data_IF_350595600588
#
_entry.id   IF_350595600588
#
_cell.length_a   1.000
_cell.length_b   1.000
_cell.length_c   1.000
_cell.angle_alpha   90.00
_cell.angle_beta   90.00
_cell.angle_gamma   90.00
#
_symmetry.space_group_name_H-M   'P 1'
#
loop_
_entity.id
_entity.type
_entity.pdbx_description
1 polymer ?
#
# COMPACT_ATOMS: atom_id res chain seq x y z
N UNK A 1 -52.61 -12.94 23.62
CA UNK A 1 -52.60 -14.42 22.78
C UNK A 1 -51.35 -13.44 22.44
N UNK A 2 -49.70 -14.61 22.87
CA UNK A 2 -48.72 -14.35 22.40
C UNK A 2 -48.27 -14.78 21.27
N UNK A 3 -48.36 -14.74 19.77
CA UNK A 3 -47.74 -14.96 18.39
C UNK A 3 -46.22 -15.73 19.13
N UNK A 4 -45.96 -16.83 18.40
CA UNK A 4 -44.36 -17.30 19.39
C UNK A 4 -43.66 -16.68 17.80
N UNK A 5 -42.79 -16.24 17.98
CA UNK A 5 -41.79 -15.87 16.80
C UNK A 5 -41.53 -17.17 16.09
N UNK A 6 -41.33 -17.64 14.99
CA UNK A 6 -40.56 -18.84 14.71
C UNK A 6 -39.41 -18.61 14.47
N UNK A 7 -38.18 -19.18 14.78
CA UNK A 7 -37.08 -19.24 15.01
C UNK A 7 -36.69 -20.13 13.65
N UNK A 8 -36.16 -19.17 13.46
CA UNK A 8 -35.60 -19.86 11.62
C UNK A 8 -34.82 -20.95 12.01
N UNK A 9 -35.28 -22.13 11.70
CA UNK A 9 -34.27 -23.67 11.77
C UNK A 9 -32.96 -23.73 10.67
N UNK A 10 -32.09 -22.89 11.39
CA UNK A 10 -30.55 -23.04 10.87
C UNK A 10 -30.02 -24.68 10.50
N UNK A 11 -30.53 -25.06 9.26
CA UNK A 11 -30.09 -26.32 9.01
C UNK A 11 -29.30 -26.95 8.65
N UNK A 12 -28.41 -26.57 8.64
CA UNK A 12 -26.68 -26.51 8.31
C UNK A 12 -26.03 -25.80 9.43
N UNK A 13 -24.44 -26.33 10.15
CA UNK A 13 -23.94 -25.34 10.76
C UNK A 13 -23.08 -23.87 10.20
N UNK A 14 -22.63 -23.03 11.02
CA UNK A 14 -21.89 -22.07 9.98
C UNK A 14 -20.87 -22.21 9.28
N UNK A 15 -19.94 -23.73 9.29
CA UNK A 15 -19.28 -24.16 8.03
C UNK A 15 -19.53 -24.57 7.31
N UNK A 16 -21.07 -25.13 7.14
CA UNK A 16 -21.67 -25.91 6.35
C UNK A 16 -22.54 -25.29 4.90
N UNK A 17 -23.09 -25.94 4.40
CA UNK A 17 -23.98 -25.53 2.88
C UNK A 17 -24.93 -26.55 2.49
N UNK A 18 -26.19 -26.23 2.59
CA UNK A 18 -26.86 -27.00 2.01
C UNK A 18 -27.22 -27.00 0.51
N UNK A 19 -27.16 -28.47 0.04
CA UNK A 19 -27.25 -28.56 -1.46
C UNK A 19 -28.34 -28.94 -1.73
N UNK A 20 -28.92 -28.29 -3.24
CA UNK A 20 -29.85 -28.87 -3.67
C UNK A 20 -30.56 -29.78 -3.44
N UNK A 21 -29.57 -30.86 -3.29
CA UNK A 21 -30.38 -32.09 -2.60
C UNK A 21 -31.10 -32.44 -1.02
N UNK A 22 -31.02 -30.99 -0.36
CA UNK A 22 -31.31 -30.79 1.30
C UNK A 22 -29.82 -31.52 2.14
N UNK A 23 -28.76 -31.67 1.54
CA UNK A 23 -27.61 -32.18 2.22
C UNK A 23 -26.63 -31.28 2.60
N UNK A 24 -26.50 -31.25 4.24
CA UNK A 24 -25.37 -30.35 5.11
C UNK A 24 -23.49 -30.72 4.65
N UNK A 25 -23.34 -30.04 3.44
CA UNK A 25 -21.85 -30.28 2.80
C UNK A 25 -20.95 -29.44 3.72
N UNK A 26 -20.07 -29.30 4.28
CA UNK A 26 -19.10 -28.69 5.03
C UNK A 26 -17.86 -27.67 4.16
N UNK A 27 -17.71 -26.46 3.84
CA UNK A 27 -16.94 -25.88 3.22
C UNK A 27 -15.43 -26.35 3.14
N UNK A 28 -14.84 -26.01 1.94
CA UNK A 28 -13.88 -25.69 1.33
C UNK A 28 -12.69 -24.92 2.06
N UNK A 29 -11.75 -25.14 2.80
CA UNK A 29 -10.68 -24.30 3.71
C UNK A 29 -10.50 -23.20 2.41
N UNK A 30 -9.73 -22.17 3.03
CA UNK A 30 -8.87 -21.24 2.67
C UNK A 30 -7.90 -21.68 1.84
N UNK A 31 -7.21 -21.28 1.07
CA UNK A 31 -6.44 -22.29 0.28
C UNK A 31 -7.04 -23.42 -0.59
N UNK A 32 -8.23 -23.95 -1.01
CA UNK A 32 -8.97 -24.79 -1.78
C UNK A 32 -10.04 -24.28 -2.49
N UNK A 33 -10.51 -25.06 -3.59
CA UNK A 33 -11.44 -25.00 -4.25
C UNK A 33 -12.52 -26.31 -4.24
N UNK A 34 -13.73 -26.19 -4.24
CA UNK A 34 -14.49 -27.46 -4.36
C UNK A 34 -14.17 -27.99 -5.71
N UNK A 35 -13.65 -29.30 -5.57
CA UNK A 35 -13.87 -30.10 -6.92
C UNK A 35 -15.22 -31.12 -7.28
N UNK A 36 -15.66 -31.43 -6.08
CA UNK A 36 -17.20 -32.52 -6.13
C UNK A 36 -17.67 -31.99 -4.94
N UNK A 37 -19.17 -31.54 -5.16
CA UNK A 37 -20.31 -31.78 -3.85
C UNK A 37 -20.27 -33.12 -2.88
N UNK A 38 -20.16 -32.69 -1.82
CA UNK A 38 -20.59 -33.84 -1.19
C UNK A 38 -21.84 -34.75 -1.28
N UNK A 39 -21.57 -36.19 -0.61
CA UNK A 39 -22.29 -37.26 -1.45
C UNK A 39 -23.57 -37.87 -0.17
N UNK A 40 -23.12 -37.31 0.57
CA UNK A 40 -23.97 -37.40 1.93
C UNK A 40 -23.35 -36.91 3.29
N UNK A 41 -24.02 -36.43 4.30
CA UNK A 41 -23.70 -35.88 5.00
C UNK A 41 -22.30 -36.57 6.25
N UNK A 42 -22.29 -38.11 6.23
CA UNK A 42 -21.02 -38.48 6.81
C UNK A 42 -19.27 -38.65 5.41
N UNK A 43 -20.05 -37.95 4.98
CA UNK A 43 -18.55 -37.84 3.51
C UNK A 43 -17.96 -36.22 3.43
N UNK A 44 -17.08 -35.94 3.89
CA UNK A 44 -16.30 -34.52 3.76
C UNK A 44 -16.38 -34.25 2.26
N UNK A 45 -16.87 -32.93 1.79
CA UNK A 45 -16.25 -32.06 0.72
C UNK A 45 -15.29 -32.56 0.38
N UNK A 46 -15.17 -32.95 -1.32
CA UNK A 46 -13.71 -33.21 -1.59
C UNK A 46 -13.57 -31.63 -2.66
N UNK A 47 -12.39 -31.32 -1.90
CA UNK A 47 -11.80 -29.98 -2.43
C UNK A 47 -10.66 -30.32 -2.54
N UNK A 48 -10.01 -28.98 -3.66
CA UNK A 48 -8.50 -28.96 -4.35
C UNK A 48 -7.98 -27.84 -3.99
N UNK A 49 -6.69 -27.92 -4.12
CA UNK A 49 -5.86 -26.64 -3.17
C UNK A 49 -6.25 -25.96 -4.64
N UNK A 50 -5.88 -24.55 -4.80
CA UNK A 50 -5.94 -23.21 -5.80
C UNK A 50 -4.68 -23.46 -6.70
N UNK A 51 -4.63 -23.59 -8.02
CA UNK A 51 -3.54 -23.59 -8.75
C UNK A 51 -3.09 -22.16 -8.32
N UNK A 52 -1.22 -22.30 -9.23
CA UNK A 52 -0.49 -21.12 -9.17
C UNK A 52 -1.09 -20.01 -10.21
N UNK A 53 -1.31 -18.71 -9.26
CA UNK A 53 -1.60 -17.80 -9.93
C UNK A 53 -2.94 -17.43 -9.38
N UNK A 54 -3.91 -18.53 -8.91
CA UNK A 54 -5.00 -18.16 -7.80
C UNK A 54 -4.98 -18.56 -6.69
N UNK A 55 -5.91 -17.84 -5.91
CA UNK A 55 -6.16 -18.17 -4.25
C UNK A 55 -7.81 -17.86 -3.86
N UNK A 56 -8.08 -18.39 -2.83
CA UNK A 56 -8.90 -18.31 -1.90
C UNK A 56 -8.93 -18.20 -0.38
N UNK A 57 -9.08 -16.93 0.06
CA UNK A 57 -9.36 -16.05 1.06
C UNK A 57 -9.99 -16.55 2.17
N UNK A 58 -10.91 -17.14 1.79
CA UNK A 58 -12.42 -17.31 2.91
C UNK A 58 -12.69 -19.08 2.94
N UNK A 59 -13.25 -19.25 3.61
CA UNK A 59 -13.96 -20.44 3.48
C UNK A 59 -15.13 -20.47 2.26
N UNK A 60 -15.16 -21.68 1.71
CA UNK A 60 -16.04 -21.48 -0.11
C UNK A 60 -16.40 -22.49 0.04
N UNK A 61 -17.59 -22.90 -1.01
CA UNK A 61 -18.08 -23.63 -1.67
C UNK A 61 -17.89 -23.53 -3.32
N UNK A 62 -16.95 -22.76 -3.79
CA UNK A 62 -17.09 -22.14 -5.18
C UNK A 62 -15.86 -23.62 -5.83
N UNK A 63 -16.25 -23.80 -6.84
CA UNK A 63 -15.45 -24.31 -8.06
C UNK A 63 -14.42 -24.01 -9.09
N UNK A 64 -13.87 -22.77 -8.41
CA UNK A 64 -12.79 -21.85 -8.69
C UNK A 64 -12.36 -20.93 -8.00
N UNK A 65 -11.21 -20.85 -8.16
CA UNK A 65 -10.11 -19.75 -7.07
C UNK A 65 -10.09 -18.43 -7.97
N UNK A 66 -10.42 -17.81 -7.26
CA UNK A 66 -9.65 -16.29 -7.49
C UNK A 66 -8.52 -15.72 -8.08
N UNK A 67 -8.59 -14.74 -9.09
CA UNK A 67 -7.37 -14.52 -10.18
C UNK A 67 -6.38 -13.91 -9.15
N UNK A 68 -5.14 -14.11 -8.93
CA UNK A 68 -4.55 -13.41 -8.15
C UNK A 68 -3.88 -11.87 -8.68
N UNK A 69 -3.86 -10.69 -8.43
CA UNK A 69 -3.78 -9.21 -8.89
C UNK A 69 -2.45 -9.14 -9.19
N UNK A 70 -2.07 -8.65 -10.41
CA UNK A 70 -1.06 -8.35 -10.48
C UNK A 70 -0.87 -6.73 -10.49
N UNK A 71 0.56 -6.57 -9.79
CA UNK A 71 1.12 -5.09 -9.35
C UNK A 71 1.64 -4.61 -10.55
N UNK A 72 0.79 -3.26 -10.84
CA UNK A 72 1.26 -2.60 -12.33
C UNK A 72 2.60 -1.35 -12.12
N UNK A 73 3.59 -2.01 -12.73
CA UNK A 73 4.66 -1.17 -12.74
C UNK A 73 4.53 0.58 -13.52
N UNK A 74 3.71 0.18 -14.19
CA UNK A 74 3.59 1.14 -14.89
C UNK A 74 1.73 2.26 -14.44
N UNK A 75 1.81 2.27 -12.97
CA UNK A 75 1.06 2.61 -12.28
C UNK A 75 1.76 2.67 -10.69
N UNK A 76 3.40 2.83 -10.85
CA UNK A 76 4.07 2.75 -9.82
C UNK A 76 3.92 1.90 -8.46
N UNK A 77 3.37 0.59 -9.24
CA UNK A 77 3.10 -0.31 -7.76
C UNK A 77 4.05 -1.71 -7.86
N UNK A 78 3.93 -1.58 -6.56
CA UNK A 78 4.85 -2.89 -6.63
C UNK A 78 4.69 -3.97 -5.56
N UNK A 79 4.72 -5.80 -5.73
CA UNK A 79 4.66 -6.51 -4.79
C UNK A 79 5.04 -6.36 -3.36
N UNK A 80 4.31 -6.21 -2.73
CA UNK A 80 4.77 -6.24 -0.48
C UNK A 80 4.04 -7.28 -0.64
N UNK A 81 3.61 -8.45 -0.95
CA UNK A 81 3.06 -9.56 -0.68
C UNK A 81 2.58 -10.75 -1.59
N UNK A 82 3.78 -11.48 -2.27
CA UNK A 82 3.78 -12.27 -3.43
C UNK A 82 2.41 -13.27 -3.13
N UNK A 83 1.29 -13.37 -4.44
CA UNK A 83 -0.22 -14.34 -3.86
C UNK A 83 0.66 -15.83 -3.42
N UNK A 84 -0.37 -16.19 -2.69
CA UNK A 84 -0.58 -17.52 -2.15
C UNK A 84 -1.89 -18.37 -2.44
N UNK A 85 -2.10 -19.22 -2.51
CA UNK A 85 -3.29 -20.19 -2.71
C UNK A 85 -4.21 -19.56 -1.88
N UNK A 86 -3.97 -19.04 -0.26
CA UNK A 86 -4.68 -18.66 0.37
C UNK A 86 -4.95 -17.04 0.73
N UNK A 87 -3.92 -16.02 -0.59
CA UNK A 87 -4.21 -15.11 0.09
C UNK A 87 -3.52 -14.54 -1.57
N UNK A 88 -4.16 -13.19 -1.53
CA UNK A 88 -4.09 -12.35 -2.99
C UNK A 88 -2.81 -11.45 -2.95
N UNK A 89 -2.37 -11.19 -3.69
CA UNK A 89 -1.15 -10.51 -4.19
C UNK A 89 -1.58 -9.01 -3.47
N UNK A 90 -0.52 -8.50 -2.52
CA UNK A 90 -0.50 -7.37 -1.73
C UNK A 90 0.15 -6.53 -2.24
N UNK A 91 -0.17 -5.51 -3.48
CA UNK A 91 0.04 -4.70 -3.84
C UNK A 91 0.41 -2.97 -3.02
N UNK A 92 1.16 -2.44 -3.15
CA UNK A 92 1.59 -0.88 -2.48
C UNK A 92 2.61 -0.41 -3.48
N UNK A 93 2.92 1.00 -3.18
CA UNK A 93 3.82 2.01 -3.73
C UNK A 93 5.32 1.53 -4.00
N UNK A 94 5.91 2.04 -4.50
CA UNK A 94 7.17 2.17 -5.08
C UNK A 94 7.58 3.42 -3.88
N UNK A 95 9.23 3.29 -3.57
CA UNK A 95 9.44 4.61 -3.14
C UNK A 95 9.46 5.55 -3.76
N UNK A 96 9.07 6.81 -3.01
CA UNK A 96 8.89 8.44 -3.69
C UNK A 96 7.59 8.15 -4.26
N UNK A 97 6.42 7.00 -3.72
CA UNK A 97 5.31 7.25 -3.87
C UNK A 97 4.50 7.39 -2.53
N UNK A 98 3.16 7.87 -2.66
CA UNK A 98 1.97 6.98 -1.45
C UNK A 98 1.01 6.84 -1.96
N UNK A 99 0.05 5.91 -1.18
CA UNK A 99 -1.07 5.59 -1.66
C UNK A 99 -2.03 6.38 -1.38
N UNK A 100 -2.84 6.47 -2.58
CA UNK A 100 -4.06 7.77 -2.73
C UNK A 100 -5.38 6.45 -2.45
N UNK A 101 -5.79 6.61 -1.72
CA UNK A 101 -7.29 6.00 -1.57
C UNK A 101 -8.47 6.38 -2.43
N UNK A 102 -9.08 5.77 -3.08
CA UNK A 102 -10.07 6.20 -4.40
C UNK A 102 -11.71 5.89 -3.53
N UNK A 103 -11.34 4.56 -3.25
CA UNK A 103 -12.54 3.74 -2.43
C UNK A 103 -11.70 2.73 -1.50
N UNK A 104 -12.98 2.04 -0.52
CA UNK A 104 -12.44 0.86 0.06
C UNK A 104 -12.02 -0.05 -0.39
N UNK A 105 -11.56 -0.42 -1.44
CA UNK A 105 -10.77 -1.81 -2.06
C UNK A 105 -9.36 -1.09 -2.72
N UNK A 106 -10.23 0.17 -3.65
CA UNK A 106 -8.96 0.37 -5.08
C UNK A 106 -8.36 1.92 -4.51
N UNK A 107 -6.99 1.82 -5.02
CA UNK A 107 -6.05 3.16 -4.51
C UNK A 107 -5.25 3.34 -5.75
N UNK A 108 -4.56 4.38 -6.10
CA UNK A 108 -3.98 4.56 -6.81
C UNK A 108 -2.25 5.34 -6.03
N UNK A 109 -1.14 5.34 -6.81
CA UNK A 109 0.28 5.62 -6.28
C UNK A 109 0.84 7.04 -6.78
N UNK A 110 0.17 8.02 -6.02
CA UNK A 110 0.27 9.23 -6.52
C UNK A 110 1.94 9.81 -5.81
N UNK A 111 2.99 11.01 -6.96
CA UNK A 111 4.19 11.07 -6.19
C UNK A 111 4.13 11.76 -5.34
N UNK A 112 5.04 11.36 -4.29
CA UNK A 112 5.63 12.33 -3.34
C UNK A 112 5.50 13.94 -3.37
N UNK A 113 5.33 15.07 -2.76
CA UNK A 113 5.40 16.36 -2.77
C UNK A 113 6.53 16.33 -2.83
N UNK A 114 7.73 17.20 -3.10
CA UNK A 114 8.75 17.75 -2.99
C UNK A 114 8.52 19.35 -2.19
N UNK A 115 8.89 19.72 -1.37
CA UNK A 115 9.00 20.88 -0.79
C UNK A 115 9.68 21.97 -1.56
N UNK A 116 9.25 23.11 -1.67
CA UNK A 116 9.89 23.72 -2.62
C UNK A 116 11.58 24.68 -1.28
N UNK A 117 12.04 25.77 -1.89
CA UNK A 117 12.83 26.09 -1.55
C UNK A 117 12.43 27.19 -0.46
N UNK A 118 11.62 27.32 -0.20
CA UNK A 118 10.85 28.33 0.57
C UNK A 118 10.41 27.36 2.04
N UNK A 119 9.89 26.34 1.87
CA UNK A 119 9.37 25.33 2.95
C UNK A 119 10.25 24.11 3.42
N UNK A 120 10.41 24.15 4.18
CA UNK A 120 10.71 22.64 5.39
C UNK A 120 10.02 21.73 5.50
N UNK A 121 10.38 20.52 5.35
CA UNK A 121 9.63 19.45 5.09
C UNK A 121 9.49 18.90 6.82
N UNK A 122 8.57 19.03 7.25
CA UNK A 122 7.76 18.59 8.40
C UNK A 122 7.59 17.17 8.77
N UNK A 123 6.79 16.77 7.68
CA UNK A 123 6.65 15.24 7.72
C UNK A 123 7.49 14.73 6.38
N UNK A 124 8.32 13.61 6.21
CA UNK A 124 8.68 12.83 5.66
C UNK A 124 7.37 12.01 4.49
N UNK A 125 7.48 11.69 3.42
CA UNK A 125 6.81 11.11 2.51
C UNK A 125 7.22 9.44 2.75
N UNK A 126 6.09 8.30 3.32
CA UNK A 126 5.61 7.23 3.90
C UNK A 126 4.69 6.87 2.79
N UNK A 127 4.62 4.92 2.53
CA UNK A 127 3.79 4.44 1.34
C UNK A 127 2.27 4.48 2.35
N UNK A 128 1.76 4.79 3.30
CA UNK A 128 0.29 5.62 3.58
C UNK A 128 0.06 6.87 3.40
N UNK A 129 1.19 7.95 3.44
CA UNK A 129 1.09 9.53 3.22
C UNK A 129 2.24 10.52 2.83
N UNK A 130 1.73 11.50 1.79
CA UNK A 130 2.45 12.52 1.51
C UNK A 130 3.31 13.49 2.45
N UNK A 131 4.08 14.19 2.05
CA UNK A 131 5.14 14.69 2.33
C UNK A 131 4.11 15.73 2.94
N UNK A 132 4.76 16.48 4.34
CA UNK A 132 3.78 17.55 4.63
C UNK A 132 5.35 18.57 4.76
N UNK A 133 4.99 19.83 4.17
CA UNK A 133 5.78 21.19 3.76
C UNK A 133 5.09 22.37 4.40
N UNK A 134 5.81 22.99 5.66
CA UNK A 134 5.52 23.99 5.68
C UNK A 134 6.29 25.47 5.29
N UNK A 135 6.13 26.72 5.58
CA UNK A 135 6.60 27.83 5.48
C UNK A 135 8.50 27.86 6.13
N UNK A 136 9.02 28.25 5.56
CA UNK A 136 10.30 28.74 6.48
C UNK A 136 10.08 29.57 7.17
N UNK A 137 10.82 29.84 7.86
CA UNK A 137 10.69 30.96 9.30
C UNK A 137 10.77 32.39 8.47
N UNK A 138 10.39 33.78 8.45
CA UNK A 138 10.21 34.96 7.70
C UNK A 138 9.32 34.70 6.74
N UNK A 139 8.77 33.54 6.55
CA UNK A 139 7.28 33.18 5.57
C UNK A 139 6.50 32.84 5.74
N UNK A 140 5.29 33.52 5.46
CA UNK A 140 3.90 33.01 5.62
C UNK A 140 3.04 32.47 4.39
N UNK A 141 2.24 31.58 4.89
CA UNK A 141 1.34 31.12 3.73
C UNK A 141 0.03 31.69 3.27
N UNK A 142 0.58 31.71 1.31
CA UNK A 142 -0.47 32.29 0.99
C UNK A 142 -1.11 31.42 -0.34
N UNK A 143 -2.17 30.54 0.20
CA UNK A 143 -2.58 29.32 -0.91
C UNK A 143 -1.48 28.53 -0.60
N UNK A 144 -0.86 28.68 -1.75
CA UNK A 144 0.26 27.07 -2.03
C UNK A 144 1.42 27.75 -2.15
N UNK A 145 1.69 29.32 -1.72
CA UNK A 145 2.99 29.38 -2.04
C UNK A 145 3.28 30.44 -0.71
N UNK A 146 4.73 30.04 -0.36
CA UNK A 146 5.17 30.56 0.61
C UNK A 146 5.79 32.25 0.44
N UNK A 147 5.02 33.56 0.97
CA UNK A 147 5.30 34.63 0.80
C UNK A 147 6.17 35.07 1.80
N UNK A 148 7.46 36.11 1.64
CA UNK A 148 8.37 36.50 2.35
C UNK A 148 7.30 37.39 3.48
N UNK A 149 7.30 37.43 4.74
CA UNK A 149 7.00 38.27 5.90
C UNK A 149 7.04 39.76 5.76
N UNK A 150 8.29 40.10 5.38
CA UNK A 150 8.65 41.58 4.60
C UNK A 150 7.42 42.20 3.66
N UNK A 151 6.79 41.81 3.18
CA UNK A 151 6.01 41.74 1.96
C UNK A 151 4.32 41.69 2.61
N UNK A 152 4.47 41.47 4.30
CA UNK A 152 2.49 40.98 4.39
C UNK A 152 1.81 42.54 5.37
N UNK A 153 0.88 42.74 4.76
CA UNK A 153 0.01 44.30 4.94
C UNK A 153 -0.10 43.48 6.46
N UNK A 154 -1.18 44.72 6.73
CA UNK A 154 -1.73 44.28 8.67
C UNK A 154 -2.38 43.13 8.85
N UNK A 155 -3.20 42.69 8.12
CA UNK A 155 -4.19 41.40 7.88
C UNK A 155 -3.14 40.17 8.27
N UNK A 156 -2.00 39.97 7.75
CA UNK A 156 -1.41 38.52 7.84
C UNK A 156 -0.17 38.48 9.23
N UNK A 157 -0.47 39.64 9.80
CA UNK A 157 0.73 40.84 11.02
C UNK A 157 0.22 39.26 12.66
N UNK A 158 -0.65 37.98 12.34
CA UNK A 158 -0.68 37.01 12.91
C UNK A 158 0.23 36.01 12.55
N UNK A 159 0.18 35.80 11.44
CA UNK A 159 1.10 34.24 10.92
C UNK A 159 2.54 34.45 10.91
N UNK A 160 2.89 35.85 10.11
CA UNK A 160 4.75 36.43 10.34
C UNK A 160 4.65 36.37 11.98
N UNK A 161 5.62 35.56 12.68
CA UNK A 161 6.33 36.18 13.47
C UNK A 161 7.00 36.92 13.75
N UNK A 162 6.55 38.05 14.60
CA UNK A 162 6.80 39.30 14.46
C UNK A 162 8.74 38.96 15.54
N UNK A 163 9.40 39.64 15.51
CA UNK A 163 10.68 39.26 16.20
C UNK A 163 10.41 39.88 17.66
N UNK A 164 10.54 38.45 18.02
CA UNK A 164 10.69 38.09 19.73
C UNK A 164 12.22 38.59 19.91
N UNK A 165 11.87 40.25 20.02
CA UNK A 165 13.04 40.50 20.98
C UNK A 165 12.72 39.90 22.83
N UNK A 166 13.12 38.78 22.42
CA UNK A 166 13.32 38.11 23.96
C UNK A 166 14.62 39.05 24.56
N UNK A 167 14.26 40.22 24.98
CA UNK A 167 14.97 40.08 26.55
C UNK A 167 15.33 39.06 26.70
N UNK A 168 16.84 39.41 26.77
CA UNK A 168 17.36 37.91 27.26
C UNK A 168 17.16 37.77 29.43
N UNK A 169 16.26 36.65 28.87
CA UNK A 169 16.00 36.84 30.68
C UNK A 169 16.24 35.80 31.30
N UNK A 170 17.56 34.82 30.45
CA UNK A 170 18.35 34.50 31.11
C UNK A 170 19.89 35.30 31.89
N UNK A 171 19.74 36.24 31.62
CA UNK A 171 20.82 37.54 32.25
C UNK A 171 20.55 37.16 33.98
N UNK A 172 19.06 37.32 34.35
CA UNK A 172 19.21 37.61 35.90
C UNK A 172 19.48 36.37 36.29
N UNK A 173 18.81 35.24 35.86
CA UNK A 173 19.31 33.75 36.47
C UNK A 173 20.84 33.58 36.47
N UNK A 174 22.05 33.46 35.64
CA UNK A 174 22.82 34.06 35.56
C UNK A 174 23.74 34.86 36.66
N UNK A 175 23.15 36.04 36.46
CA UNK A 175 23.71 37.24 37.19
C UNK A 175 23.22 36.60 38.91
N UNK A 176 22.08 35.65 39.19
CA UNK A 176 21.60 35.07 40.63
C UNK A 176 22.75 34.66 40.93
N UNK A 177 22.91 33.70 39.79
CA UNK A 177 24.30 32.19 40.28
C UNK A 177 25.32 32.95 40.43
N UNK A 178 26.23 34.05 39.67
CA UNK A 178 27.22 34.63 39.92
C UNK A 178 26.94 35.28 41.54
N UNK A 179 26.18 36.13 42.16
CA UNK A 179 26.04 36.83 43.25
C UNK A 179 25.98 35.73 44.20
N UNK A 180 25.37 34.76 43.92
CA UNK A 180 25.56 33.14 45.08
C UNK A 180 26.77 32.63 45.02
N UNK A 181 27.46 32.39 43.94
CA UNK A 181 28.63 31.62 44.10
C UNK A 181 30.20 33.09 44.73
N UNK A 182 29.78 34.29 44.30
CA UNK A 182 30.65 35.36 44.98
C UNK A 182 30.25 35.20 46.55
N UNK A 183 29.04 35.01 46.46
CA UNK A 183 28.46 35.16 48.47
C UNK A 183 29.49 33.93 49.39
N UNK A 184 29.11 32.70 48.32
CA UNK A 184 29.27 31.62 48.94
C UNK A 184 31.32 31.28 48.79
N UNK A 185 32.14 32.26 48.17
CA UNK A 185 33.21 32.51 47.86
C UNK A 185 34.03 33.33 49.12
N UNK A 186 33.18 34.37 49.34
CA UNK A 186 33.60 35.23 50.23
C UNK A 186 33.34 34.61 51.50
N UNK A 187 32.08 34.21 52.06
CA UNK A 187 31.75 33.37 53.10
C UNK A 187 33.14 32.31 53.70
N UNK A 188 33.40 31.38 52.39
CA UNK A 188 34.37 30.40 53.13
C UNK A 188 35.75 31.61 52.79
N UNK A 189 36.06 32.77 52.33
CA UNK A 189 37.30 33.15 52.74
C UNK A 189 37.25 33.91 54.14
N UNK A 190 35.99 34.28 54.14
CA UNK A 190 35.89 35.32 56.00
C UNK A 190 36.12 33.46 56.85
N UNK A 191 35.52 32.49 56.57
CA UNK A 191 35.74 31.66 57.80
C UNK A 191 37.42 30.65 57.69
N UNK A 192 38.06 30.87 56.55
CA UNK A 192 39.28 30.27 56.37
C UNK A 192 40.28 31.93 57.07
N UNK A 193 40.04 32.91 56.82
CA UNK A 193 40.72 34.13 57.54
C UNK A 193 40.54 34.17 58.90
N UNK A 194 39.50 33.33 59.70
CA UNK A 194 38.98 33.34 60.99
C UNK A 194 39.90 32.25 61.71
N UNK A 195 39.89 31.41 60.63
CA UNK A 195 40.06 29.74 60.74
C UNK A 195 41.74 30.02 61.18
N UNK A 196 42.46 30.74 59.93
CA UNK A 196 43.97 31.27 59.96
C UNK A 196 44.01 32.15 61.04
N UNK A 197 43.17 33.02 61.81
CA UNK A 197 43.20 34.26 62.67
C UNK A 197 43.56 33.48 63.87
N UNK A 198 42.46 32.28 64.57
CA UNK A 198 42.15 31.38 65.47
C UNK A 198 43.21 30.58 65.89
N UNK A 199 44.09 29.96 64.84
CA UNK A 199 45.67 28.66 64.39
C UNK A 199 46.27 30.12 64.84
N UNK A 200 46.84 31.60 64.22
CA UNK A 200 47.54 32.65 64.75
C UNK A 200 47.40 32.78 65.91
N UNK A 201 46.36 33.19 66.51
CA UNK A 201 46.26 33.58 67.49
C UNK A 201 46.81 32.28 69.07
N UNK A 202 46.21 31.12 68.28
CA UNK A 202 47.16 29.71 69.41
C UNK A 202 48.76 29.60 68.79
N UNK A 203 48.28 29.83 67.75
CA UNK A 203 49.98 29.98 67.56
C UNK A 203 50.60 30.77 68.66
N UNK A 204 50.41 32.12 68.39
CA UNK A 204 51.24 33.66 69.21
C UNK A 204 51.07 33.00 70.47
N UNK A 205 50.13 32.23 71.20
CA UNK A 205 50.17 32.39 72.82
C UNK A 205 50.53 31.12 72.83
N UNK A 206 51.05 30.10 71.85
CA UNK A 206 52.20 29.19 72.55
C UNK A 206 53.48 29.25 72.02
N UNK A 207 53.75 30.11 70.81
CA UNK A 207 55.03 30.68 70.98
C UNK A 207 55.44 31.84 71.86
N UNK A 208 54.49 32.50 72.35
CA UNK A 208 54.87 33.68 73.69
C UNK A 208 55.31 32.47 74.97
N UNK A 209 55.36 31.29 74.92
CA UNK A 209 56.04 30.05 75.74
C UNK A 209 56.93 29.51 75.55
N UNK A 210 57.24 29.58 74.39
CA UNK A 210 58.82 28.87 73.50
C UNK A 210 58.98 29.53 72.06
N UNK A 211 60.00 30.54 72.30
CA UNK A 211 60.78 30.46 71.27
C UNK A 211 62.46 30.20 71.92
N UNK A 212 63.82 29.88 70.97
CA UNK A 212 64.15 30.85 69.94
C UNK A 212 64.35 30.10 68.25
N UNK A 213 64.85 31.64 67.50
CA UNK A 213 65.81 31.40 66.73
C UNK A 213 66.27 30.44 65.22
N UNK A 214 66.80 30.97 63.95
CA UNK A 214 67.43 30.63 63.35
C UNK A 214 66.45 29.58 61.72
N UNK A 215 66.71 29.65 60.92
CA UNK A 215 67.38 30.41 60.09
C UNK A 215 67.69 29.64 58.47
N UNK A 216 67.44 30.45 56.93
CA UNK A 216 67.90 29.80 55.85
C UNK A 216 67.11 28.77 55.13
N UNK A 217 67.09 28.66 54.03
CA UNK A 217 67.80 29.24 52.54
C UNK A 217 67.15 28.17 51.66
N UNK A 218 67.65 28.82 50.57
CA UNK A 218 67.89 27.74 49.28
C UNK A 218 66.15 27.35 48.59
N UNK A 219 66.02 27.11 47.20
CA UNK A 219 66.40 27.21 45.80
C UNK A 219 66.88 25.70 45.23
N UNK A 220 66.83 25.32 44.54
CA UNK A 220 66.70 25.73 43.12
C UNK A 220 66.05 24.27 42.00
N UNK A 221 65.66 24.92 40.90
CA UNK A 221 66.24 24.42 39.59
C UNK A 221 65.28 22.84 39.21
N UNK A 222 65.34 22.09 37.94
CA UNK A 222 64.85 22.75 37.00
C UNK A 222 65.70 21.30 36.06
N UNK A 223 64.48 21.56 34.75
CA UNK A 223 64.87 21.08 33.31
C UNK A 223 64.19 19.13 32.87
N UNK A 224 64.24 19.02 31.58
CA UNK A 224 63.64 18.39 30.93
C UNK A 224 63.99 17.70 29.46
N UNK A 225 63.80 16.56 29.10
CA UNK A 225 64.26 15.95 27.69
C UNK A 225 63.12 14.59 27.59
N UNK A 226 62.99 14.18 26.52
CA UNK A 226 62.92 14.09 25.08
C UNK A 226 62.39 13.09 24.09
N UNK A 227 62.57 13.13 22.28
CA UNK A 227 62.60 11.79 21.60
C UNK A 227 61.13 11.84 20.85
N UNK A 228 60.67 11.35 20.13
CA UNK A 228 61.44 11.37 18.54
C UNK A 228 60.50 10.26 17.54
N UNK A 229 60.13 10.49 16.18
CA UNK A 229 60.44 9.70 15.06
C UNK A 229 58.97 8.55 14.95
N UNK A 230 57.97 7.97 13.85
CA UNK A 230 58.01 8.53 12.08
C UNK A 230 56.62 7.52 11.83
N UNK A 231 56.62 7.78 10.35
CA UNK A 231 55.45 6.90 9.92
C UNK A 231 55.76 6.00 8.69
N UNK A 232 54.31 5.42 8.10
CA UNK A 232 54.12 5.05 7.13
C UNK A 232 52.82 4.40 6.28
N UNK A 233 52.69 3.62 5.23
CA UNK A 233 51.39 3.07 4.06
C UNK A 233 52.26 1.78 3.16
N UNK A 234 51.16 1.44 2.12
CA UNK A 234 50.16 1.79 1.45
C UNK A 234 49.32 0.71 0.54
N UNK A 235 48.65 1.13 -0.12
CA UNK A 235 48.21 0.41 -1.35
C UNK A 235 47.49 -1.02 -1.61
N UNK A 236 46.63 -1.23 -2.72
CA UNK A 236 45.72 -1.16 -3.91
C UNK A 236 45.31 -2.27 -4.85
N UNK A 237 44.38 -2.37 -5.88
CA UNK A 237 44.22 -3.44 -6.67
C UNK A 237 42.84 -3.97 -6.67
N UNK A 238 42.20 -4.52 -7.78
CA UNK A 238 42.27 -4.86 -9.54
C UNK A 238 40.68 -5.41 -10.16
N UNK A 239 40.71 -5.72 -10.79
CA UNK A 239 39.42 -6.43 -11.81
C UNK A 239 38.87 -6.07 -12.76
N UNK A 240 38.33 -7.27 -13.66
CA UNK A 240 37.16 -6.90 -14.65
C UNK A 240 36.69 -7.90 -15.45
N UNK A 241 35.63 -7.53 -16.30
CA UNK A 241 34.94 -8.68 -17.41
C UNK A 241 34.16 -8.07 -18.92
N UNK A 242 33.70 -9.11 -20.09
CA UNK A 242 33.25 -8.67 -21.20
C UNK A 242 31.82 -8.89 -21.83
N UNK A 243 31.56 -8.68 -22.72
CA UNK A 243 30.04 -8.89 -23.30
C UNK A 243 29.85 -8.62 -24.98
N UNK A 244 28.98 -9.43 -25.43
CA UNK A 244 28.68 -9.86 -26.99
C UNK A 244 27.12 -9.67 -27.60
N UNK A 245 27.03 -8.94 -29.04
CA UNK A 245 25.68 -8.55 -29.15
C UNK A 245 24.70 -9.62 -30.24
N UNK A 246 23.95 -8.87 -30.57
CA UNK A 246 22.42 -10.02 -30.49
C UNK A 246 22.14 -10.75 -31.82
N UNK A 247 20.78 -10.74 -32.08
CA UNK A 247 19.95 -11.11 -32.98
C UNK A 247 19.38 -11.07 -34.35
N UNK A 248 19.08 -11.96 -35.40
CA UNK A 248 18.20 -11.37 -36.71
C UNK A 248 16.91 -11.60 -36.43
N UNK A 249 16.40 -11.18 -38.09
CA UNK A 249 14.74 -10.58 -37.99
C UNK A 249 13.98 -11.70 -39.30
N UNK A 250 12.69 -11.68 -38.97
CA UNK A 250 12.10 -12.49 -39.91
C UNK A 250 10.74 -11.53 -40.15
N UNK A 251 10.80 -11.85 -42.00
CA UNK A 251 9.30 -10.98 -42.47
C UNK A 251 8.24 -12.14 -43.16
N UNK A 252 6.91 -11.40 -43.06
CA UNK A 252 5.65 -11.82 -43.40
C UNK A 252 5.52 -12.42 -44.85
N UNK A 253 4.57 -12.89 -44.87
CA UNK A 253 4.16 -13.40 -46.05
C UNK A 253 2.69 -13.69 -45.99
N UNK A 254 1.54 -13.72 -47.46
CA UNK A 254 0.40 -13.11 -47.39
C UNK A 254 -0.06 -14.57 -47.92
N UNK A 255 -1.31 -15.46 -48.08
CA UNK A 255 -1.67 -16.19 -48.33
C UNK A 255 -3.14 -15.63 -49.13
N UNK A 256 -3.93 -15.81 -50.20
CA UNK A 256 -5.28 -15.17 -50.52
C UNK A 256 -5.99 -16.00 -51.22
N UNK A 257 -7.22 -16.16 -50.35
CA UNK A 257 -8.73 -16.33 -50.89
C UNK A 257 -8.93 -17.05 -52.35
N UNK A 258 -10.00 -18.68 -51.61
CA UNK A 258 -10.92 -19.05 -52.39
C UNK A 258 -12.54 -19.25 -51.34
N UNK A 259 -13.36 -19.62 -52.16
CA UNK A 259 -14.54 -19.26 -51.33
C UNK A 259 -15.73 -19.99 -50.79
N UNK A 260 -16.14 -19.33 -50.05
CA UNK A 260 -17.85 -19.18 -49.91
C UNK A 260 -18.26 -20.55 -49.40
N UNK A 261 -18.28 -21.06 -48.36
CA UNK A 261 -18.90 -21.99 -47.39
C UNK A 261 -18.44 -22.24 -45.89
N UNK A 262 -18.51 -20.65 -45.61
CA UNK A 262 -17.60 -20.66 -44.05
C UNK A 262 -19.15 -20.52 -43.29
N UNK A 263 -18.79 -21.58 -42.21
CA UNK A 263 -19.86 -21.36 -41.07
C UNK A 263 -19.44 -20.08 -40.16
N UNK A 264 -20.50 -18.70 -40.02
CA UNK A 264 -20.51 -17.22 -39.44
C UNK A 264 -19.15 -17.57 -38.16
N UNK A 265 -18.02 -17.74 -38.36
CA UNK A 265 -16.61 -17.58 -37.39
C UNK A 265 -17.26 -16.56 -35.96
N UNK A 266 -18.30 -16.93 -35.11
CA UNK A 266 -18.77 -15.51 -34.22
C UNK A 266 -17.65 -16.14 -32.93
N UNK A 267 -16.54 -15.10 -33.05
CA UNK A 267 -15.74 -15.36 -31.86
C UNK A 267 -16.55 -14.65 -30.70
N UNK A 268 -16.18 -15.51 -29.53
CA UNK A 268 -17.27 -15.16 -28.61
C UNK A 268 -16.71 -14.27 -27.67
N UNK A 269 -15.40 -13.62 -27.84
CA UNK A 269 -15.23 -12.68 -27.52
C UNK A 269 -16.16 -11.15 -27.83
N UNK A 270 -15.97 -10.96 -29.21
CA UNK A 270 -16.14 -10.34 -30.04
C UNK A 270 -17.37 -10.08 -30.45
N UNK A 271 -18.67 -10.77 -29.93
CA UNK A 271 -19.78 -11.27 -29.76
C UNK A 271 -20.14 -10.46 -28.24
N UNK A 272 -19.43 -11.01 -26.99
CA UNK A 272 -19.48 -10.32 -25.63
C UNK A 272 -19.28 -8.92 -25.85
N UNK A 273 -17.77 -8.65 -26.02
CA UNK A 273 -17.97 -7.00 -26.45
C UNK A 273 -18.92 -6.17 -27.00
N UNK A 274 -19.53 -6.81 -27.81
CA UNK A 274 -21.12 -5.95 -28.79
C UNK A 274 -22.27 -5.87 -27.27
N UNK A 275 -22.26 -7.12 -27.19
CA UNK A 275 -23.45 -6.97 -25.74
C UNK A 275 -23.21 -5.85 -24.95
N UNK A 276 -21.66 -5.70 -24.41
CA UNK A 276 -21.81 -5.28 -23.38
C UNK A 276 -21.57 -3.71 -23.66
N UNK A 277 -21.52 -3.59 -25.48
CA UNK A 277 -21.79 -1.89 -25.83
C UNK A 277 -23.15 -1.87 -26.33
N UNK A 278 -24.26 -2.62 -26.14
CA UNK A 278 -26.04 -2.24 -27.03
C UNK A 278 -26.95 -3.08 -25.38
N UNK A 279 -26.09 -3.49 -24.30
CA UNK A 279 -26.64 -3.33 -23.24
C UNK A 279 -26.32 -2.55 -21.89
N UNK A 280 -27.37 -1.87 -21.62
CA UNK A 280 -27.16 -1.16 -20.47
C UNK A 280 -26.48 -1.93 -19.49
N UNK A 281 -25.45 -0.97 -19.00
CA UNK A 281 -24.50 -1.88 -17.56
C UNK A 281 -25.77 -1.94 -16.37
N UNK A 282 -26.91 -1.49 -15.99
CA UNK A 282 -27.45 -1.54 -14.71
C UNK A 282 -28.52 -2.98 -15.65
N UNK A 283 -28.78 -3.68 -16.13
CA UNK A 283 -29.37 -4.74 -17.04
C UNK A 283 -29.20 -5.63 -17.41
N UNK A 284 -27.68 -5.69 -17.86
CA UNK A 284 -26.28 -6.80 -17.74
C UNK A 284 -27.07 -7.87 -16.23
N UNK A 285 -26.37 -7.28 -15.29
CA UNK A 285 -26.65 -8.36 -14.12
C UNK A 285 -28.10 -9.00 -14.39
N UNK A 286 -29.15 -8.66 -14.84
CA UNK A 286 -30.35 -8.93 -15.10
C UNK A 286 -30.09 -9.94 -16.09
N UNK A 287 -29.68 -9.47 -17.33
CA UNK A 287 -29.37 -10.55 -18.41
C UNK A 287 -28.83 -11.86 -18.39
N UNK A 288 -27.84 -11.87 -17.77
CA UNK A 288 -26.59 -12.69 -17.11
C UNK A 288 -27.45 -13.93 -16.52
N UNK A 289 -28.30 -13.33 -15.40
CA UNK A 289 -29.33 -14.33 -14.35
C UNK A 289 -30.28 -14.45 -15.31
N UNK A 290 -30.77 -14.09 -16.41
CA UNK A 290 -31.63 -14.95 -17.47
C UNK A 290 -30.79 -16.17 -17.98
N UNK A 291 -29.87 -15.94 -18.46
CA UNK A 291 -28.46 -16.57 -18.70
C UNK A 291 -28.43 -17.75 -18.13
N UNK A 292 -29.08 -17.94 -16.88
CA UNK A 292 -29.11 -19.01 -16.41
C UNK A 292 -27.16 -19.08 -15.40
N UNK A 293 -26.54 -17.77 -15.61
CA UNK A 293 -25.46 -17.66 -14.33
C UNK A 293 -25.83 -17.36 -13.29
N UNK A 294 -25.23 -18.14 -12.30
CA UNK A 294 -25.46 -18.17 -11.01
C UNK A 294 -25.28 -16.64 -10.27
N UNK A 295 -25.82 -16.68 -8.99
CA UNK A 295 -25.55 -14.95 -8.62
C UNK A 295 -23.84 -15.62 -8.01
N UNK A 296 -24.33 -16.84 -7.38
CA UNK A 296 -22.31 -17.05 -7.22
C UNK A 296 -21.20 -16.64 -8.31
N UNK A 297 -21.87 -17.08 -9.18
CA UNK A 297 -20.59 -16.73 -10.60
C UNK A 297 -20.41 -15.38 -11.04
N UNK A 298 -21.17 -14.24 -10.47
CA UNK A 298 -21.75 -12.51 -10.58
C UNK A 298 -20.92 -12.02 -9.68
N UNK A 299 -21.17 -12.47 -8.49
CA UNK A 299 -20.42 -12.43 -7.13
C UNK A 299 -19.02 -12.54 -7.35
N UNK A 300 -18.71 -13.63 -7.93
CA UNK A 300 -17.07 -14.41 -8.10
C UNK A 300 -16.62 -13.27 -9.18
N UNK A 301 -17.15 -12.88 -10.03
CA UNK A 301 -16.98 -12.39 -11.53
C UNK A 301 -16.48 -10.61 -11.17
N UNK A 302 -17.46 -10.16 -10.60
CA UNK A 302 -17.24 -9.35 -9.69
C UNK A 302 -15.75 -9.00 -9.10
N UNK A 303 -15.53 -10.29 -7.90
CA UNK A 303 -14.22 -10.03 -6.82
C UNK A 303 -12.96 -9.78 -7.29
N UNK A 304 -13.09 -10.73 -8.75
CA UNK A 304 -11.75 -10.68 -9.77
C UNK A 304 -11.84 -9.43 -10.59
N UNK A 305 -13.02 -9.12 -11.10
CA UNK A 305 -12.46 -8.93 -12.88
C UNK A 305 -13.22 -6.74 -11.76
N UNK A 306 -12.57 -6.20 -11.16
CA UNK A 306 -12.56 -4.62 -10.63
C UNK A 306 -13.25 -3.84 -11.49
N UNK A 307 -13.01 -4.17 -13.26
CA UNK A 307 -14.05 -3.05 -13.67
C UNK A 307 -14.70 -3.72 -13.83
N UNK A 308 -16.07 -2.90 -13.69
CA UNK A 308 -17.38 -3.57 -13.94
C UNK A 308 -17.97 -4.26 -16.16
N UNK A 309 -17.28 -3.10 -16.94
CA UNK A 309 -17.32 -4.15 -18.24
C UNK A 309 -16.46 -5.20 -18.41
N UNK A 310 -15.39 -5.82 -17.49
CA UNK A 310 -14.45 -6.78 -17.40
C UNK A 310 -15.49 -7.62 -16.71
N UNK A 311 -15.65 -7.52 -15.56
CA UNK A 311 -16.72 -8.47 -14.73
C UNK A 311 -17.92 -9.08 -15.26
N UNK A 312 -18.73 -8.03 -16.36
CA UNK A 312 -19.49 -8.66 -17.41
C UNK A 312 -19.20 -8.85 -18.45
N UNK A 313 -17.85 -8.83 -19.06
CA UNK A 313 -17.75 -9.79 -19.93
C UNK A 313 -17.21 -11.38 -19.80
N UNK A 314 -17.15 -11.35 -18.13
CA UNK A 314 -16.42 -12.78 -17.53
C UNK A 314 -17.40 -13.28 -17.75
N UNK A 315 -19.17 -12.80 -16.63
CA UNK A 315 -20.07 -13.51 -16.21
C UNK A 315 -20.77 -14.23 -18.14
N UNK A 316 -20.67 -13.29 -18.87
CA UNK A 316 -21.04 -13.78 -20.30
C UNK A 316 -20.18 -14.70 -21.17
N UNK A 317 -18.64 -14.64 -20.67
CA UNK A 317 -18.21 -15.68 -21.06
C UNK A 317 -18.26 -17.07 -20.55
N UNK A 318 -18.75 -17.33 -19.36
CA UNK A 318 -18.71 -18.33 -18.29
C UNK A 318 -20.58 -19.16 -18.82
N UNK A 319 -21.55 -17.91 -19.43
CA UNK A 319 -22.81 -18.52 -20.31
C UNK A 319 -21.93 -19.35 -21.80
N UNK A 320 -21.41 -18.83 -22.27
CA UNK A 320 -20.90 -19.17 -23.86
C UNK A 320 -20.02 -20.19 -23.41
N UNK A 321 -18.83 -20.66 -22.52
CA UNK A 321 -18.32 -21.50 -22.05
C UNK A 321 -19.35 -22.49 -21.44
N UNK A 322 -20.22 -22.43 -20.92
CA UNK A 322 -21.14 -24.11 -20.93
C UNK A 322 -21.89 -24.12 -22.28
N UNK A 323 -22.38 -23.54 -22.99
CA UNK A 323 -22.87 -23.33 -24.12
C UNK A 323 -22.49 -24.36 -25.44
N UNK A 324 -21.03 -23.83 -25.64
CA UNK A 324 -20.73 -24.48 -26.39
C UNK A 324 -19.63 -25.94 -25.93
N UNK A 325 -20.23 -26.86 -24.66
CA UNK A 325 -19.52 -27.95 -24.16
C UNK A 325 -20.72 -29.10 -24.32
N UNK A 326 -22.07 -28.13 -24.97
CA UNK A 326 -22.61 -29.63 -25.29
C UNK A 326 -22.53 -30.34 -26.69
N UNK A 327 -21.82 -29.31 -28.11
CA UNK A 327 -21.02 -30.00 -28.88
C UNK A 327 -19.79 -30.44 -28.59
N UNK A 328 -19.76 -31.69 -29.05
CA UNK A 328 -18.42 -32.00 -28.83
C UNK A 328 -16.99 -32.08 -28.89
N UNK A 329 -15.79 -31.55 -28.31
CA UNK A 329 -14.27 -31.73 -28.37
C UNK A 329 -13.67 -30.34 -29.44
N UNK A 330 -14.56 -29.05 -29.28
CA UNK A 330 -14.10 -28.37 -30.48
C UNK A 330 -13.45 -27.26 -29.39
N UNK A 331 -11.46 -27.41 -30.08
CA UNK A 331 -10.90 -26.62 -29.30
C UNK A 331 -11.00 -24.95 -30.05
N UNK A 332 -12.14 -24.65 -29.65
CA UNK A 332 -12.31 -22.98 -30.33
C UNK A 332 -12.95 -22.25 -29.69
N UNK A 333 -12.64 -20.68 -29.90
CA UNK A 333 -13.64 -19.41 -29.14
C UNK A 333 -14.38 -19.09 -29.89
N UNK A 334 -15.38 -20.54 -30.90
CA UNK A 334 -16.38 -19.90 -31.65
C UNK A 334 -17.89 -20.37 -30.62
N UNK A 335 -19.00 -19.36 -31.45
CA UNK A 335 -20.54 -19.53 -30.59
C UNK A 335 -21.14 -19.79 -31.45
N UNK A 336 -21.87 -21.09 -31.28
CA UNK A 336 -22.68 -21.97 -32.01
C UNK A 336 -24.07 -21.08 -32.15
N UNK A 337 -24.78 -21.09 -33.79
CA UNK A 337 -25.73 -20.28 -33.70
C UNK A 337 -27.38 -20.32 -32.87
N UNK A 338 -27.33 -21.66 -32.45
CA UNK A 338 -28.70 -21.62 -31.49
C UNK A 338 -28.03 -21.43 -29.87
N UNK A 339 -26.92 -20.68 -29.60
CA UNK A 339 -26.64 -20.32 -28.32
C UNK A 339 -26.55 -18.51 -28.67
N UNK A 340 -26.30 -17.97 -30.06
CA UNK A 340 -26.67 -16.60 -30.42
C UNK A 340 -28.53 -16.46 -30.05
N UNK A 341 -29.21 -17.49 -30.66
CA UNK A 341 -30.75 -17.32 -30.57
C UNK A 341 -31.04 -17.28 -28.78
N UNK A 342 -30.47 -18.50 -28.36
CA UNK A 342 -30.79 -18.06 -27.15
C UNK A 342 -31.07 -16.44 -26.28
N UNK A 343 -29.66 -15.67 -26.76
CA UNK A 343 -29.33 -14.78 -26.47
C UNK A 343 -30.26 -13.81 -26.48
N UNK A 344 -30.77 -13.66 -27.92
CA UNK A 344 -31.58 -12.87 -28.77
C UNK A 344 -33.26 -12.94 -28.37
N UNK A 345 -33.47 -13.87 -27.71
CA UNK A 345 -34.80 -14.22 -27.41
C UNK A 345 -34.51 -13.84 -25.78
N UNK A 346 -33.56 -13.93 -24.97
CA UNK A 346 -33.79 -13.14 -23.90
C UNK A 346 -33.48 -11.63 -23.37
N UNK A 347 -32.62 -11.08 -24.87
CA UNK A 347 -32.90 -9.78 -24.61
C UNK A 347 -34.45 -9.42 -25.02
N UNK A 348 -34.92 -9.90 -26.02
CA UNK A 348 -36.70 -9.72 -26.26
C UNK A 348 -37.46 -9.80 -25.06
N UNK A 349 -37.39 -10.67 -24.48
CA UNK A 349 -38.05 -11.02 -23.43
C UNK A 349 -37.73 -9.65 -22.15
N UNK A 350 -36.51 -8.99 -22.15
CA UNK A 350 -36.12 -8.21 -21.63
C UNK A 350 -36.26 -6.79 -21.77
N UNK A 351 -37.58 -6.57 -22.35
CA UNK A 351 -37.45 -5.40 -23.52
C UNK A 351 -36.64 -4.41 -24.11
N UNK A 352 -35.14 -5.23 -24.49
CA UNK A 352 -34.02 -4.87 -25.30
C UNK A 352 -34.33 -5.62 -26.63
N UNK A 353 -35.27 -4.83 -26.79
CA UNK A 353 -35.34 -5.40 -28.73
C UNK A 353 -34.46 -5.03 -29.68
N UNK A 354 -34.09 -3.55 -29.61
CA UNK A 354 -33.25 -2.69 -30.21
C UNK A 354 -31.94 -3.37 -29.82
N UNK A 355 -31.18 -3.62 -29.20
CA UNK A 355 -30.04 -4.56 -29.25
C UNK A 355 -30.30 -5.76 -29.16
N UNK A 356 -31.14 -6.53 -29.34
CA UNK A 356 -31.59 -7.79 -30.16
C UNK A 356 -31.20 -7.62 -31.57
N UNK A 357 -31.98 -6.67 -32.01
CA UNK A 357 -32.25 -6.16 -33.64
C UNK A 357 -30.30 -5.80 -34.01
N UNK A 358 -29.85 -5.18 -33.22
CA UNK A 358 -29.02 -4.79 -33.54
C UNK A 358 -27.73 -5.71 -33.55
N UNK A 359 -27.90 -6.92 -32.42
CA UNK A 359 -27.12 -8.18 -32.55
C UNK A 359 -27.39 -8.90 -33.61
N UNK A 360 -28.23 -8.99 -34.00
CA UNK A 360 -29.44 -9.49 -35.35
C UNK A 360 -28.93 -9.61 -36.44
N UNK A 361 -28.92 -7.76 -36.71
CA UNK A 361 -28.07 -7.59 -37.62
C UNK A 361 -26.99 -7.41 -38.28
N UNK A 362 -26.06 -7.49 -37.42
CA UNK A 362 -24.35 -7.08 -37.03
C UNK A 362 -24.27 -8.99 -37.14
N UNK A 363 -24.80 -9.65 -36.76
CA UNK A 363 -24.52 -11.17 -36.74
C UNK A 363 -25.32 -12.57 -37.75
N UNK A 364 -26.31 -12.13 -38.37
CA UNK A 364 -27.29 -12.86 -39.06
C UNK A 364 -27.59 -11.90 -40.59
N UNK A 365 -26.18 -11.43 -40.81
CA UNK A 365 -26.43 -11.22 -42.23
C UNK A 365 -24.68 -11.86 -42.68
N UNK A 366 -25.09 -12.95 -43.17
CA UNK A 366 -25.09 -13.40 -44.55
C UNK A 366 -25.73 -14.86 -44.26
#
# INVERSE_FOLDING_TARGET
MFIPAVAEVQKCKSDEVETEDGICCNMCLPGFKLLNKCQSEDKRTNCTRCPAGQYMSQPNYYHNCFSCRQCKSSRSEIVITPCKSNQNTICGCKAGYYKHIIDSKTFECVQCKKCKPEETEIRKCLPEHNTVCACKEKYYRVKDMCQPCRNCTAECGHLCPKESTTAPKDESHFLINIIAGVAVGAGVLIVLMAVITHVVTKRQIKKKLLNPSSQSSDVSLHFSEQVLIQSEEPSSSSSSVEVVPPRAVFVDRELSNLPDCVPLEIRTSDLIYTVLDVVPVAQVKQLVRSLNVTDKEIEWAEMDHRSCKEAHYQMLRVWAERGSRTGGGGRGGMLHQPLLQELLDKLRLMHLGQAAEELETKYSIQ
#
